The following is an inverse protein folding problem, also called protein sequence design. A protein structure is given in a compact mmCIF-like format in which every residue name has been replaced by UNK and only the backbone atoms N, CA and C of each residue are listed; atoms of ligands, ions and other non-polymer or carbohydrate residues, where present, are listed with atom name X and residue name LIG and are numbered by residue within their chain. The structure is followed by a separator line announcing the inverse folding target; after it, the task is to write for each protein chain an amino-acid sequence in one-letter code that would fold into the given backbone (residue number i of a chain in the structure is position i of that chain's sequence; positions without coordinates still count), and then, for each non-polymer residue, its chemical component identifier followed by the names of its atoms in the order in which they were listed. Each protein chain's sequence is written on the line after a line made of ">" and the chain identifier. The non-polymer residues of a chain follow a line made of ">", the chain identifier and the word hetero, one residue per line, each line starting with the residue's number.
data_IF_500428262359
#
_entry.id   IF_500428262359
#
_cell.length_a   1.000
_cell.length_b   1.000
_cell.length_c   1.000
_cell.angle_alpha   90.00
_cell.angle_beta   90.00
_cell.angle_gamma   90.00
#
_symmetry.space_group_name_H-M   'P 1'
#
loop_
_entity.id
_entity.type
_entity.pdbx_description
1 polymer ?
#
# COMPACT_ATOMS: atom_id res chain seq x y z
N UNK A 1 -7.42 0.98 -3.90
CA UNK A 1 -6.84 1.92 -3.04
C UNK A 1 -6.27 3.13 -3.39
N UNK A 2 -5.39 2.87 -4.33
CA UNK A 2 -4.26 4.30 -4.89
C UNK A 2 -4.84 5.32 -5.35
N UNK A 3 -5.58 4.64 -5.86
CA UNK A 3 -6.83 6.07 -7.10
C UNK A 3 -7.16 7.48 -5.48
N UNK A 4 -7.42 7.12 -4.83
CA UNK A 4 -7.55 8.31 -3.50
C UNK A 4 -6.04 9.45 -3.56
N UNK A 5 -5.32 8.56 -3.80
CA UNK A 5 -3.55 9.00 -3.39
C UNK A 5 -3.45 9.40 -5.34
N UNK A 6 -4.03 9.24 -6.15
CA UNK A 6 -3.07 9.37 -7.35
C UNK A 6 -1.99 8.98 -7.76
N UNK A 7 -1.74 7.86 -7.40
CA UNK A 7 -0.94 6.86 -7.57
C UNK A 7 -0.47 5.97 -8.45
N UNK A 8 -0.10 5.59 -9.20
CA UNK A 8 -0.13 4.41 -10.45
C UNK A 8 0.00 3.29 -9.48
N UNK A 9 0.18 2.07 -9.63
CA UNK A 9 0.36 0.79 -9.53
C UNK A 9 1.69 0.41 -9.05
N UNK A 10 2.82 1.23 -9.89
CA UNK A 10 4.15 1.35 -9.49
C UNK A 10 4.59 2.15 -8.24
N UNK A 11 4.53 3.51 -8.20
CA UNK A 11 4.15 4.15 -7.01
C UNK A 11 3.84 4.24 -6.11
N UNK A 12 2.72 3.31 -6.29
CA UNK A 12 1.74 2.36 -4.79
C UNK A 12 2.60 1.88 -4.16
N UNK A 13 3.58 0.44 -4.97
CA UNK A 13 4.21 -0.31 -4.39
C UNK A 13 4.98 0.30 -3.65
N UNK A 14 5.97 1.23 -4.78
CA UNK A 14 7.51 1.66 -4.17
C UNK A 14 7.12 2.51 -3.09
N UNK A 15 6.04 3.50 -2.92
CA UNK A 15 5.44 4.25 -1.79
C UNK A 15 5.42 3.15 -0.39
N UNK A 16 4.91 2.40 -0.74
CA UNK A 16 4.61 1.71 1.10
C UNK A 16 5.41 0.36 0.65
N UNK A 17 6.62 0.44 0.12
CA UNK A 17 7.19 -1.14 0.40
C UNK A 17 6.76 -2.66 -0.15
N UNK A 18 5.49 -2.49 -0.65
CA UNK A 18 4.98 -3.46 -0.99
C UNK A 18 5.53 -3.86 -2.81
N UNK A 19 5.23 -5.28 -2.85
CA UNK A 19 5.81 -5.82 -4.20
C UNK A 19 4.81 -5.44 -5.36
N UNK A 20 4.86 -5.00 -6.88
CA UNK A 20 4.01 -4.49 -7.53
C UNK A 20 2.86 -5.62 -8.04
N UNK A 21 3.43 -6.82 -8.19
CA UNK A 21 2.82 -8.39 -8.07
C UNK A 21 1.76 -8.60 -7.41
N UNK A 22 2.09 -8.00 -5.74
CA UNK A 22 0.79 -8.20 -5.00
C UNK A 22 0.17 -7.12 -5.22
N UNK A 23 0.31 -5.60 -4.98
CA UNK A 23 -0.84 -4.64 -5.49
C UNK A 23 -1.52 -4.99 -6.68
N UNK A 24 -1.09 -6.08 -8.09
CA UNK A 24 -2.29 -6.00 -8.60
C UNK A 24 -2.83 -7.38 -8.81
N UNK A 25 -2.37 -8.50 -7.64
CA UNK A 25 -3.11 -9.63 -7.67
C UNK A 25 -4.24 -9.16 -6.45
N UNK A 26 -4.38 -7.82 -5.93
CA UNK A 26 -4.70 -7.61 -5.05
C UNK A 26 -6.42 -6.48 -5.67
N UNK A 27 -5.70 -5.79 -6.52
CA UNK A 27 -6.75 -4.87 -7.37
C UNK A 27 -7.03 -5.88 -8.37
N UNK A 28 -6.72 -7.09 -8.82
CA UNK A 28 -7.52 -8.11 -9.86
C UNK A 28 -8.37 -8.77 -9.14
N UNK A 29 -8.57 -9.12 -7.89
CA UNK A 29 -9.19 -9.90 -7.06
C UNK A 29 -8.31 -11.24 -7.19
N UNK A 30 -7.07 -11.54 -7.89
CA UNK A 30 -6.51 -13.06 -8.06
C UNK A 30 -6.25 -13.42 -6.76
N UNK A 31 -5.86 -12.58 -5.44
CA UNK A 31 -5.60 -12.34 -4.22
C UNK A 31 -6.20 -11.60 -3.34
N UNK A 32 -6.70 -11.47 -2.00
CA UNK A 32 -7.11 -11.12 -1.16
C UNK A 32 -6.02 -10.45 -0.39
N UNK A 33 -5.94 -9.21 0.45
CA UNK A 33 -4.85 -9.13 1.00
C UNK A 33 -5.39 -9.81 3.01
N UNK A 34 -4.43 -10.28 3.60
CA UNK A 34 -4.53 -10.82 4.52
C UNK A 34 -5.28 -10.00 5.58
N UNK A 35 -5.07 -9.78 7.25
CA UNK A 35 -4.96 -9.64 8.11
C UNK A 35 -4.46 -8.08 8.20
N UNK A 36 -3.00 -8.42 8.40
CA UNK A 36 -1.67 -7.51 8.46
C UNK A 36 -2.01 -6.88 7.22
N UNK A 37 -2.28 -7.02 6.26
CA UNK A 37 -1.78 -6.38 4.33
C UNK A 37 -3.13 -5.40 4.71
N UNK A 38 -4.69 -6.21 5.57
CA UNK A 38 -5.74 -4.91 5.21
C UNK A 38 -5.77 -3.66 6.36
N UNK A 39 -5.04 -4.34 7.45
CA UNK A 39 -4.77 -3.06 8.18
C UNK A 39 -3.73 -2.26 7.79
N UNK A 40 -2.82 -2.07 7.12
CA UNK A 40 -1.95 -1.48 6.57
C UNK A 40 -2.92 -0.97 5.64
N UNK A 41 -3.16 -0.98 4.75
CA UNK A 41 -4.11 -0.66 3.68
C UNK A 41 -5.01 0.20 4.32
N UNK A 42 -5.82 0.27 5.81
CA UNK A 42 -6.88 0.49 6.10
C UNK A 42 -5.99 2.00 6.76
N UNK A 43 -4.70 2.08 7.17
CA UNK A 43 -3.72 3.06 7.96
C UNK A 43 -2.92 3.91 7.44
N UNK A 44 -3.21 3.21 5.72
CA UNK A 44 -2.23 4.06 4.63
C UNK A 44 -3.69 5.27 4.13
N UNK A 45 -4.89 4.41 4.15
CA UNK A 45 -6.10 4.94 3.47
C UNK A 45 -6.58 6.03 4.65
N UNK A 46 -5.98 6.11 5.83
CA UNK A 46 -6.60 7.05 7.17
C UNK A 46 -5.16 8.23 6.86
N UNK A 47 -3.96 8.08 6.97
CA UNK A 47 -2.60 8.57 7.27
C UNK A 47 -1.75 8.08 5.74
N UNK A 48 -2.04 8.60 4.74
CA UNK A 48 -0.68 7.93 4.25
C UNK A 48 0.78 8.89 4.54
N UNK A 49 0.45 9.81 5.01
CA UNK A 49 1.89 10.71 5.41
C UNK A 49 2.73 9.61 6.22
N UNK A 50 1.68 9.82 7.35
CA UNK A 50 2.28 9.15 8.46
C UNK A 50 3.15 7.79 8.43
N UNK A 51 2.65 6.98 7.53
CA UNK A 51 2.91 5.49 7.07
C UNK A 51 4.50 5.55 6.24
N UNK A 52 4.44 7.11 5.33
CA UNK A 52 5.63 7.58 4.89
C UNK A 52 6.63 7.79 5.92
N UNK A 53 6.44 8.53 6.54
CA UNK A 53 7.25 8.75 7.29
C UNK A 53 7.80 8.13 8.62
N UNK A 54 7.06 6.76 9.08
CA UNK A 54 7.26 5.74 10.26
C UNK A 54 8.10 4.46 9.26
N UNK A 55 8.02 5.22 7.72
CA UNK A 55 9.17 3.82 7.37
C UNK A 55 10.61 4.94 7.03
N UNK A 56 10.57 6.11 7.07
CA UNK A 56 11.68 6.51 6.78
C UNK A 56 12.60 6.34 8.33
N UNK A 57 11.96 6.15 9.63
CA UNK A 57 12.86 5.53 10.51
C UNK A 57 12.91 4.37 10.89
N UNK A 58 13.05 3.65 9.99
CA UNK A 58 13.47 2.07 9.50
C UNK A 58 14.22 1.75 9.13
N UNK A 59 14.75 2.84 8.52
CA UNK A 59 16.57 3.03 7.70
C UNK A 59 17.64 3.36 9.12
#
# INVERSE_FOLDING_TARGET
>A
MRKALRLTQHEFATTFQLSLATVRDWEQGRYQPDQAARTLLCVIARDPKAVKRARDVLI
#
